data_IF_944072272734
#
_entry.id   IF_944072272734
#
_cell.length_a   1.000
_cell.length_b   1.000
_cell.length_c   1.000
_cell.angle_alpha   90.00
_cell.angle_beta   90.00
_cell.angle_gamma   90.00
#
_symmetry.space_group_name_H-M   'P 1'
#
loop_
_entity.id
_entity.type
_entity.pdbx_description
1 polymer ?
#
# COMPACT_ATOMS: atom_id res chain seq x y z
N UNK A 1 23.67 7.53 17.39
CA UNK A 1 22.01 8.23 18.09
C UNK A 1 21.86 7.92 19.45
N UNK A 2 22.40 7.75 21.11
CA UNK A 2 22.27 7.45 22.19
C UNK A 2 21.01 7.51 22.19
N UNK A 3 20.19 6.41 22.57
CA UNK A 3 18.39 6.36 22.59
C UNK A 3 18.99 6.82 24.48
N UNK A 4 18.28 8.39 24.87
CA UNK A 4 18.35 8.80 26.07
C UNK A 4 17.36 7.83 26.99
N UNK A 5 18.19 7.60 28.55
CA UNK A 5 17.45 7.61 29.60
C UNK A 5 16.07 7.05 29.24
N UNK A 6 15.68 5.63 29.03
CA UNK A 6 14.75 4.92 29.55
C UNK A 6 14.88 4.93 30.91
N UNK A 7 13.42 4.97 31.89
CA UNK A 7 13.36 4.20 32.78
C UNK A 7 13.89 2.82 33.23
N UNK A 8 14.51 2.20 33.62
CA UNK A 8 14.69 0.79 33.84
C UNK A 8 13.71 -0.58 33.92
N UNK A 9 12.59 0.46 34.19
CA UNK A 9 10.85 -0.17 34.01
C UNK A 9 10.52 -0.25 32.54
N UNK A 10 10.19 -1.82 32.53
CA UNK A 10 9.35 -2.58 31.77
C UNK A 10 8.08 -2.14 31.15
N UNK A 11 8.01 -1.27 29.90
CA UNK A 11 6.74 -0.38 29.16
C UNK A 11 5.33 -1.73 29.69
N UNK A 12 4.49 -1.20 30.17
CA UNK A 12 2.65 -1.52 30.30
C UNK A 12 2.67 -2.58 29.08
N UNK A 13 2.78 -2.20 27.91
CA UNK A 13 2.67 -3.25 26.52
C UNK A 13 3.49 -4.24 26.84
N UNK A 14 4.31 -4.38 27.16
CA UNK A 14 5.44 -5.29 27.10
C UNK A 14 5.56 -6.62 27.99
N UNK A 15 4.83 -5.98 29.72
CA UNK A 15 4.77 -6.40 31.01
C UNK A 15 4.72 -8.17 30.56
N UNK A 16 3.69 -8.21 29.62
CA UNK A 16 3.62 -10.18 29.31
C UNK A 16 4.37 -10.89 28.94
N UNK A 17 4.50 -10.08 27.47
CA UNK A 17 6.06 -10.36 26.80
C UNK A 17 7.26 -10.67 27.43
N UNK A 18 7.50 -9.64 28.90
CA UNK A 18 9.06 -9.56 29.51
C UNK A 18 8.73 -10.66 30.78
N UNK A 19 7.41 -10.82 30.99
CA UNK A 19 7.15 -11.92 32.23
C UNK A 19 7.54 -13.29 31.36
N UNK A 20 6.52 -13.61 30.24
CA UNK A 20 6.84 -15.10 29.25
C UNK A 20 8.37 -15.38 29.50
N UNK A 21 9.07 -14.05 28.49
CA UNK A 21 10.20 -14.28 28.36
C UNK A 21 11.56 -14.78 29.69
N UNK A 22 10.94 -14.55 30.83
CA UNK A 22 11.51 -14.66 31.89
C UNK A 22 11.60 -16.01 32.83
N UNK A 23 10.40 -16.84 32.01
CA UNK A 23 9.85 -17.83 32.46
C UNK A 23 10.46 -18.97 31.33
N UNK A 24 10.51 -18.20 29.86
CA UNK A 24 11.00 -19.21 28.92
C UNK A 24 12.29 -19.87 28.94
N UNK A 25 12.64 -21.15 28.86
CA UNK A 25 13.70 -21.66 27.99
C UNK A 25 15.20 -20.60 27.43
N UNK A 26 16.26 -20.87 27.67
CA UNK A 26 17.10 -19.54 27.82
C UNK A 26 17.48 -20.25 25.70
N UNK A 27 17.46 -21.41 25.31
CA UNK A 27 17.44 -21.39 23.62
C UNK A 27 16.39 -21.31 22.65
N UNK A 28 15.16 -20.78 23.46
CA UNK A 28 13.66 -21.20 23.00
C UNK A 28 13.99 -20.20 21.98
N UNK A 29 14.08 -18.62 22.19
CA UNK A 29 13.81 -17.76 21.28
C UNK A 29 14.67 -17.99 19.63
N UNK A 30 16.42 -18.63 19.92
CA UNK A 30 17.00 -18.95 18.79
C UNK A 30 16.65 -20.44 18.07
N UNK A 31 15.93 -21.33 18.97
CA UNK A 31 15.16 -22.63 18.55
C UNK A 31 14.11 -22.19 17.46
N UNK A 32 13.37 -21.27 17.75
CA UNK A 32 11.87 -20.26 16.86
C UNK A 32 12.52 -19.71 15.97
N UNK A 33 13.57 -19.41 15.86
CA UNK A 33 13.95 -18.21 15.13
C UNK A 33 14.24 -19.25 13.52
N UNK A 34 15.39 -20.59 14.15
CA UNK A 34 15.91 -21.61 13.47
C UNK A 34 14.58 -21.67 12.48
N UNK A 35 13.56 -22.35 13.77
CA UNK A 35 12.38 -23.04 12.55
C UNK A 35 11.57 -22.13 11.65
N UNK A 36 11.47 -20.85 12.20
CA UNK A 36 10.85 -19.83 11.35
C UNK A 36 12.10 -19.73 10.17
N UNK A 37 12.96 -19.34 9.84
CA UNK A 37 13.51 -19.28 8.95
C UNK A 37 13.60 -21.03 7.41
N UNK A 38 13.49 -22.36 8.09
CA UNK A 38 13.03 -23.05 7.65
C UNK A 38 11.68 -23.03 6.89
N UNK A 39 11.12 -22.72 7.62
CA UNK A 39 9.38 -22.34 7.27
C UNK A 39 9.48 -21.23 6.12
N UNK A 40 10.09 -20.36 6.00
CA UNK A 40 9.66 -18.98 4.87
C UNK A 40 10.93 -20.02 4.23
N UNK A 41 11.73 -20.39 3.91
CA UNK A 41 12.45 -20.92 3.32
C UNK A 41 11.28 -22.07 2.28
N UNK A 42 10.93 -23.27 3.05
CA UNK A 42 9.69 -24.25 2.21
C UNK A 42 8.34 -23.48 1.72
N UNK A 43 7.99 -22.67 2.56
CA UNK A 43 6.69 -21.33 1.91
C UNK A 43 7.45 -20.82 0.60
N UNK A 44 8.61 -20.41 0.22
CA UNK A 44 9.51 -19.57 -0.69
C UNK A 44 8.19 -17.51 -0.44
N UNK A 45 8.34 -17.78 0.40
CA UNK A 45 8.42 -16.03 1.00
C UNK A 45 9.90 -15.70 1.09
N UNK A 46 10.10 -15.17 -0.16
CA UNK A 46 11.58 -14.39 -0.62
C UNK A 46 11.13 -13.42 -1.23
N UNK A 47 12.21 -12.18 -0.71
CA UNK A 47 12.58 -10.89 -1.63
C UNK A 47 13.50 -10.96 -2.46
N UNK A 48 13.06 -10.27 -3.68
CA UNK A 48 14.31 -10.43 -4.46
C UNK A 48 15.29 -8.56 -4.48
N UNK A 49 16.27 -8.61 -4.43
CA UNK A 49 16.76 -7.29 -4.13
C UNK A 49 17.02 -6.68 -5.32
N UNK A 50 16.79 -5.40 -5.11
CA UNK A 50 16.65 -5.00 -6.96
C UNK A 50 18.26 -4.77 -7.00
N UNK A 51 19.00 -4.98 -8.14
CA UNK A 51 20.01 -4.39 -8.37
C UNK A 51 21.58 -5.72 -8.18
N UNK A 52 21.35 -6.54 -8.20
CA UNK A 52 22.06 -7.94 -7.98
C UNK A 52 22.08 -8.31 -9.22
N UNK A 53 23.30 -8.90 -9.88
CA UNK A 53 23.19 -10.01 -10.79
C UNK A 53 23.09 -11.04 -11.27
N UNK A 54 22.95 -11.65 -9.81
CA UNK A 54 22.42 -12.78 -9.51
C UNK A 54 21.20 -12.57 -8.60
N UNK A 55 19.95 -13.25 -9.44
CA UNK A 55 18.83 -12.79 -8.56
C UNK A 55 19.04 -14.10 -7.74
N UNK A 56 19.47 -14.19 -6.13
CA UNK A 56 19.45 -15.24 -5.35
C UNK A 56 17.95 -15.17 -4.66
N UNK A 57 17.25 -15.13 -4.45
CA UNK A 57 16.07 -14.82 -4.10
C UNK A 57 16.92 -15.31 -2.12
N UNK A 58 16.38 -13.67 -1.91
CA UNK A 58 16.78 -13.95 -0.38
C UNK A 58 15.74 -13.80 0.93
N UNK A 59 15.25 -14.40 2.08
CA UNK A 59 14.67 -14.98 3.04
C UNK A 59 14.52 -13.27 3.62
N UNK A 60 13.34 -12.62 4.14
CA UNK A 60 13.66 -11.19 4.78
C UNK A 60 13.87 -11.93 6.36
N UNK A 61 14.85 -11.50 6.65
CA UNK A 61 15.42 -11.62 8.15
C UNK A 61 13.60 -11.42 9.15
N UNK A 62 13.79 -12.68 9.67
CA UNK A 62 12.28 -12.59 10.67
C UNK A 62 13.24 -12.15 12.16
N UNK A 63 12.27 -11.69 13.03
CA UNK A 63 12.58 -11.51 14.16
C UNK A 63 11.50 -12.14 15.13
N UNK A 64 11.49 -12.70 16.05
CA UNK A 64 10.34 -13.66 16.75
C UNK A 64 10.08 -12.94 17.96
N UNK A 65 10.60 -11.69 18.42
CA UNK A 65 9.96 -10.44 19.20
C UNK A 65 8.96 -9.71 18.52
N UNK A 66 7.54 -10.40 18.88
CA UNK A 66 6.89 -8.86 18.34
C UNK A 66 6.77 -7.36 18.50
N UNK A 67 6.62 -6.84 17.98
CA UNK A 67 6.79 -5.04 17.80
C UNK A 67 4.55 -4.99 18.67
N UNK A 68 4.58 -4.37 19.82
CA UNK A 68 3.38 -4.57 20.64
C UNK A 68 2.65 -3.24 20.42
N UNK A 69 1.67 -3.16 20.13
CA UNK A 69 1.47 -1.80 20.37
C UNK A 69 0.12 -1.79 20.51
N UNK A 70 -0.24 -0.47 21.63
CA UNK A 70 -1.31 -0.63 22.64
C UNK A 70 -2.88 -0.59 21.76
N UNK A 71 -3.93 -1.05 22.43
CA UNK A 71 -4.72 -0.32 21.78
C UNK A 71 -5.14 0.78 21.42
N UNK A 72 -5.22 1.80 22.88
CA UNK A 72 -5.19 3.22 22.95
C UNK A 72 -4.28 3.57 21.89
N UNK A 73 -2.90 3.68 21.57
CA UNK A 73 -1.84 3.99 20.88
C UNK A 73 -2.43 3.90 19.30
N UNK A 74 -3.01 2.18 19.00
CA UNK A 74 -3.78 1.99 17.89
C UNK A 74 -4.75 2.59 17.22
N UNK A 75 -5.82 3.03 18.17
CA UNK A 75 -7.11 3.69 18.14
C UNK A 75 -6.79 5.28 17.37
N UNK A 76 -5.65 5.66 17.85
CA UNK A 76 -5.12 7.61 17.65
C UNK A 76 -4.72 7.35 16.31
N UNK A 77 -3.51 5.83 15.98
CA UNK A 77 -3.25 5.87 14.47
C UNK A 77 -3.80 5.94 13.63
N UNK A 78 -5.08 4.82 14.08
CA UNK A 78 -5.87 4.40 12.84
C UNK A 78 -7.05 5.54 12.47
N UNK A 79 -7.51 6.52 13.42
CA UNK A 79 -8.08 7.89 13.39
C UNK A 79 -7.16 8.67 12.24
N UNK A 80 -5.88 8.94 12.81
CA UNK A 80 -5.25 9.94 11.82
C UNK A 80 -4.82 9.42 10.59
N UNK A 81 -4.73 7.63 10.39
CA UNK A 81 -4.22 7.35 9.22
C UNK A 81 -5.67 7.44 8.11
N UNK A 82 -6.74 7.89 8.62
CA UNK A 82 -7.65 7.49 7.81
C UNK A 82 -8.27 8.87 7.53
N UNK A 83 -7.62 10.23 8.38
CA UNK A 83 -7.76 11.66 7.94
C UNK A 83 -6.77 11.79 7.19
N UNK A 84 -5.78 11.30 7.20
CA UNK A 84 -4.95 11.37 6.05
C UNK A 84 -4.70 11.08 4.84
N UNK A 85 -5.53 9.64 4.53
CA UNK A 85 -5.52 8.73 3.53
C UNK A 85 -7.20 9.47 2.65
N UNK A 86 -8.01 9.76 3.53
CA UNK A 86 -9.14 11.06 3.26
C UNK A 86 -8.90 11.63 2.38
N UNK A 87 -7.99 12.73 3.16
CA UNK A 87 -7.14 13.89 2.29
C UNK A 87 -6.74 13.97 0.93
N UNK A 88 -5.60 12.71 1.38
CA UNK A 88 -4.81 12.28 0.02
C UNK A 88 -5.78 12.15 -1.35
N UNK A 89 -6.94 11.13 -1.30
CA UNK A 89 -7.85 10.86 -2.37
C UNK A 89 -8.84 12.30 -2.02
N UNK A 90 -9.11 13.26 -1.67
CA UNK A 90 -9.51 14.60 -1.95
C UNK A 90 -8.56 15.52 -2.77
N UNK A 91 -7.53 15.48 -2.53
CA UNK A 91 -6.02 15.94 -2.71
C UNK A 91 -6.08 15.33 -4.54
N UNK A 92 -6.31 13.88 -4.70
CA UNK A 92 -5.99 13.69 -5.92
C UNK A 92 -7.35 14.09 -7.25
N UNK A 93 -8.61 13.90 -6.34
CA UNK A 93 -9.67 14.65 -6.96
C UNK A 93 -9.58 16.21 -7.25
N UNK A 94 -8.95 16.65 -6.60
CA UNK A 94 -8.90 18.36 -6.86
C UNK A 94 -7.85 17.95 -7.43
N UNK A 95 -6.97 17.68 -7.63
CA UNK A 95 -5.47 18.04 -8.95
C UNK A 95 -6.00 17.48 -10.60
N UNK A 96 -6.89 16.46 -10.18
CA UNK A 96 -7.19 16.27 -11.31
C UNK A 96 -8.69 16.56 -12.03
N UNK A 97 -8.93 17.73 -11.25
CA UNK A 97 -10.53 18.28 -11.04
C UNK A 97 -10.49 19.90 -11.13
N UNK A 98 -10.72 20.37 -9.99
CA UNK A 98 -10.55 21.92 -10.18
C UNK A 98 -9.76 22.12 -9.93
N UNK A 99 -8.30 22.07 -9.09
CA UNK A 99 -7.62 22.15 -8.65
C UNK A 99 -7.66 23.71 -7.72
N UNK A 100 -8.23 23.60 -7.18
CA UNK A 100 -8.37 24.53 -5.48
C UNK A 100 -7.60 24.49 -5.10
N UNK A 101 -6.64 23.68 -4.54
CA UNK A 101 -6.03 23.44 -3.63
C UNK A 101 -4.41 24.71 -4.05
N UNK A 102 -4.37 24.46 -5.27
CA UNK A 102 -3.25 25.17 -6.26
C UNK A 102 -3.54 26.73 -6.53
N UNK A 103 -4.96 26.86 -6.49
CA UNK A 103 -5.66 28.32 -6.86
C UNK A 103 -5.42 28.91 -5.55
N UNK A 104 -5.73 28.16 -4.25
CA UNK A 104 -5.69 28.89 -2.95
C UNK A 104 -4.07 29.10 -2.59
N UNK A 105 -2.92 28.80 -2.99
CA UNK A 105 -1.79 28.49 -3.32
C UNK A 105 -1.19 27.69 -2.01
N UNK A 106 -2.22 26.65 -1.47
CA UNK A 106 -1.30 25.65 -0.60
C UNK A 106 -0.19 24.67 -0.67
N UNK A 107 -0.49 24.48 -2.29
CA UNK A 107 0.47 23.60 -3.05
C UNK A 107 0.92 24.45 -4.11
N UNK A 108 2.20 24.72 -4.83
CA UNK A 108 2.45 25.44 -5.99
C UNK A 108 2.33 24.49 -7.41
N UNK A 109 1.81 25.24 -8.22
CA UNK A 109 1.20 24.41 -9.36
C UNK A 109 2.91 24.38 -10.07
N UNK A 110 3.59 24.35 -10.25
CA UNK A 110 5.04 23.93 -10.56
C UNK A 110 5.25 22.19 -10.05
N UNK A 111 5.24 22.48 -8.47
CA UNK A 111 5.50 21.06 -7.69
C UNK A 111 4.11 20.12 -8.63
N UNK A 112 3.06 20.00 -8.69
CA UNK A 112 2.05 18.85 -9.11
C UNK A 112 2.27 19.09 -10.84
N UNK A 113 1.99 19.94 -11.63
CA UNK A 113 2.04 20.01 -12.75
C UNK A 113 2.94 19.95 -13.67
N UNK A 114 4.55 19.76 -13.18
CA UNK A 114 5.95 19.27 -13.89
C UNK A 114 5.88 17.85 -13.01
N UNK A 115 5.23 17.07 -12.53
CA UNK A 115 5.59 15.86 -11.54
C UNK A 115 5.73 15.09 -12.17
N UNK A 116 6.93 13.96 -12.75
CA UNK A 116 6.86 12.87 -13.56
C UNK A 116 5.44 11.93 -13.28
N UNK A 117 5.18 11.77 -11.93
CA UNK A 117 4.06 10.74 -11.57
C UNK A 117 2.16 11.79 -12.28
N UNK A 118 2.43 12.98 -12.18
CA UNK A 118 1.58 13.75 -12.71
C UNK A 118 0.77 13.18 -14.09
N UNK A 119 -0.09 12.81 -14.25
CA UNK A 119 -0.75 12.43 -15.75
C UNK A 119 -1.85 12.88 -16.43
N UNK A 120 -1.80 13.81 -17.11
CA UNK A 120 -2.45 14.59 -17.85
C UNK A 120 -3.49 13.97 -18.81
N UNK A 121 -3.47 12.70 -19.16
CA UNK A 121 -4.82 11.38 -19.43
C UNK A 121 -5.72 11.69 -18.09
N UNK A 122 -5.54 11.91 -17.20
CA UNK A 122 -6.60 11.66 -16.11
C UNK A 122 -7.07 13.11 -15.76
N UNK A 123 -7.32 14.46 -16.19
CA UNK A 123 -7.57 15.52 -15.98
C UNK A 123 -9.30 15.86 -16.72
N UNK A 124 -9.97 16.47 -15.64
CA UNK A 124 -10.85 16.47 -16.20
C UNK A 124 -11.93 15.02 -15.88
N UNK A 125 -11.18 13.30 -15.94
CA UNK A 125 -11.18 12.64 -15.29
C UNK A 125 -12.10 11.88 -13.92
N UNK A 126 -12.34 11.37 -13.96
CA UNK A 126 -12.63 10.29 -12.44
C UNK A 126 -12.79 9.20 -12.67
N UNK A 127 -11.98 8.62 -11.76
CA UNK A 127 -12.39 6.66 -11.39
C UNK A 127 -13.65 6.35 -10.63
N UNK A 128 -14.39 5.45 -11.58
CA UNK A 128 -15.28 4.59 -11.18
C UNK A 128 -15.36 4.99 -9.51
N UNK A 129 -16.95 5.58 -8.87
CA UNK A 129 -16.33 5.75 -7.61
C UNK A 129 -16.02 6.93 -6.95
N UNK A 130 -15.21 7.58 -7.51
CA UNK A 130 -14.41 8.62 -7.17
C UNK A 130 -13.33 8.04 -6.17
N UNK A 131 -13.29 7.01 -6.73
CA UNK A 131 -11.90 6.35 -5.58
C UNK A 131 -10.44 6.46 -6.17
N UNK A 132 -9.77 6.69 -5.68
CA UNK A 132 -8.10 7.19 -6.64
C UNK A 132 -7.03 5.92 -5.78
N UNK A 133 -6.89 6.01 -3.98
CA UNK A 133 -6.20 5.54 -3.67
C UNK A 133 -7.58 4.18 -3.03
N UNK A 134 -7.30 3.12 -3.83
CA UNK A 134 -7.89 2.09 -2.79
C UNK A 134 -6.86 1.75 -1.31
N UNK A 135 -6.12 1.08 -2.17
CA UNK A 135 -4.73 1.10 -0.53
C UNK A 135 -4.03 2.20 -0.57
N UNK A 136 -3.60 2.20 0.46
CA UNK A 136 -2.37 3.21 0.61
C UNK A 136 -1.22 2.80 1.39
N UNK A 137 -0.33 2.52 1.55
CA UNK A 137 0.62 2.19 2.26
C UNK A 137 1.47 3.81 3.11
N UNK A 138 1.00 3.48 4.74
CA UNK A 138 1.56 5.15 5.30
C UNK A 138 3.02 4.63 5.97
N UNK A 139 4.25 4.62 5.69
CA UNK A 139 5.28 4.62 6.59
C UNK A 139 5.42 5.27 7.57
N UNK A 140 5.40 4.79 8.58
CA UNK A 140 5.25 5.68 10.10
C UNK A 140 6.73 5.26 11.24
N UNK A 141 7.34 5.95 11.97
CA UNK A 141 8.14 6.06 12.62
C UNK A 141 7.88 6.32 14.42
N UNK A 142 8.50 5.89 15.20
CA UNK A 142 8.51 6.23 16.43
C UNK A 142 9.35 7.03 17.11
N UNK A 143 9.31 8.05 17.27
CA UNK A 143 10.25 9.04 18.05
C UNK A 143 10.49 9.28 19.43
N UNK A 144 9.22 8.70 20.21
CA UNK A 144 9.04 8.39 21.10
C UNK A 144 8.17 7.34 22.42
N UNK A 145 7.55 8.07 23.16
CA UNK A 145 6.12 7.27 23.92
C UNK A 145 4.83 7.78 23.15
N UNK A 146 4.92 8.48 22.69
CA UNK A 146 3.48 9.24 22.26
C UNK A 146 3.97 10.12 20.62
N UNK A 147 4.78 9.89 20.08
CA UNK A 147 5.20 10.52 18.77
C UNK A 147 5.57 9.77 17.50
N UNK A 148 4.19 9.48 16.53
CA UNK A 148 4.33 8.92 15.44
C UNK A 148 4.75 9.44 14.92
N UNK A 149 5.31 9.85 13.19
CA UNK A 149 5.70 10.59 12.49
C UNK A 149 5.35 9.76 11.38
N UNK A 150 4.84 10.27 10.18
CA UNK A 150 4.97 9.85 8.60
C UNK A 150 6.22 10.20 8.20
N UNK A 151 6.49 9.19 7.57
CA UNK A 151 7.70 9.12 6.87
C UNK A 151 7.41 9.73 4.96
N UNK A 152 7.03 8.39 4.92
CA UNK A 152 6.43 8.30 3.40
C UNK A 152 4.74 8.08 3.10
N UNK A 153 3.99 7.91 2.53
CA UNK A 153 2.89 7.82 1.59
C UNK A 153 3.21 6.91 0.74
N UNK A 154 2.59 5.73 -0.11
CA UNK A 154 2.43 4.99 -0.94
C UNK A 154 1.47 4.84 -1.56
N UNK A 155 0.85 5.39 -2.68
CA UNK A 155 -0.25 5.84 -3.57
C UNK A 155 -0.74 5.11 -4.37
N UNK A 156 0.55 4.56 -4.75
CA UNK A 156 0.76 3.41 -6.56
C UNK A 156 0.42 2.21 -5.91
N UNK A 157 1.26 1.31 -6.18
CA UNK A 157 1.18 -0.28 -5.51
C UNK A 157 1.80 -0.32 -5.05
N UNK A 158 1.31 -0.07 -3.42
CA UNK A 158 1.67 -0.63 -2.06
C UNK A 158 1.84 -1.83 -2.19
N UNK A 159 3.20 -2.75 -1.48
CA UNK A 159 3.30 -4.29 -0.88
C UNK A 159 3.12 -4.13 0.18
N UNK A 160 3.58 -5.31 1.08
CA UNK A 160 4.22 -5.59 2.21
C UNK A 160 2.95 -6.77 2.89
N UNK A 161 1.64 -7.01 2.49
CA UNK A 161 1.13 -7.12 3.04
C UNK A 161 0.83 -8.94 3.58
N UNK A 162 1.39 -9.64 2.30
CA UNK A 162 1.58 -10.50 2.53
C UNK A 162 2.36 -11.32 3.82
N UNK A 163 3.49 -10.26 4.03
CA UNK A 163 4.62 -10.37 4.65
C UNK A 163 3.89 -10.05 6.49
N UNK A 164 2.73 -9.27 6.24
CA UNK A 164 2.02 -9.04 7.82
C UNK A 164 1.45 -10.02 7.99
N UNK A 165 0.50 -10.97 7.23
CA UNK A 165 -0.01 -12.53 7.26
C UNK A 165 0.67 -13.57 7.76
N UNK A 166 1.75 -13.39 6.77
CA UNK A 166 2.39 -15.06 6.91
C UNK A 166 3.40 -14.46 8.59
N UNK A 167 3.59 -13.47 8.25
CA UNK A 167 4.58 -12.94 10.04
C UNK A 167 3.32 -13.38 11.37
N UNK A 168 2.05 -12.91 11.09
CA UNK A 168 1.30 -13.52 12.26
C UNK A 168 0.94 -14.88 11.86
N UNK A 169 0.82 -15.41 11.09
CA UNK A 169 0.82 -17.05 10.70
C UNK A 169 2.09 -18.08 11.38
N UNK A 170 3.11 -17.56 11.30
CA UNK A 170 4.16 -18.24 11.78
C UNK A 170 4.52 -17.81 13.23
N UNK A 171 3.66 -16.07 13.85
CA UNK A 171 4.43 -16.16 15.46
C UNK A 171 2.97 -16.76 16.31
N UNK A 172 1.57 -17.45 15.69
CA UNK A 172 0.81 -18.63 16.25
C UNK A 172 1.36 -19.46 16.33
N UNK A 173 1.97 -20.01 15.47
CA UNK A 173 2.30 -21.52 15.09
C UNK A 173 3.70 -21.53 16.23
N UNK A 174 4.30 -20.94 16.11
CA UNK A 174 5.61 -20.70 16.80
C UNK A 174 5.72 -20.54 18.25
N UNK A 175 4.73 -19.84 18.74
CA UNK A 175 4.53 -19.27 20.26
C UNK A 175 3.19 -19.70 20.51
N UNK A 176 2.42 -20.58 20.34
CA UNK A 176 1.00 -20.37 21.23
C UNK A 176 0.52 -20.05 22.41
N UNK A 177 1.54 -20.57 23.11
CA UNK A 177 1.35 -20.32 24.57
C UNK A 177 1.31 -18.82 24.79
N UNK A 178 2.57 -17.85 23.89
CA UNK A 178 2.37 -16.72 24.36
C UNK A 178 1.11 -16.62 23.33
N UNK A 179 0.51 -16.23 22.85
CA UNK A 179 -0.73 -15.95 21.88
C UNK A 179 -1.64 -15.71 22.88
N UNK A 180 -1.70 -17.16 23.30
CA UNK A 180 -3.02 -17.43 25.02
C UNK A 180 -3.12 -16.31 25.71
N UNK A 181 -2.12 -15.76 26.21
CA UNK A 181 -1.66 -14.55 26.99
C UNK A 181 -2.06 -13.19 26.67
N UNK A 182 -1.86 -13.01 25.66
CA UNK A 182 -2.53 -11.74 25.07
C UNK A 182 -3.83 -11.82 24.39
N UNK A 183 -4.39 -10.37 24.19
CA UNK A 183 -5.62 -10.22 23.11
C UNK A 183 -5.27 -9.97 22.17
N UNK A 184 -4.93 -10.16 21.36
CA UNK A 184 -3.76 -9.74 20.00
C UNK A 184 -5.63 -9.59 18.95
N UNK A 185 -5.54 -8.23 18.83
CA UNK A 185 -6.54 -8.25 17.18
C UNK A 185 -6.15 -8.96 16.11
N UNK A 186 -7.02 -9.93 15.46
CA UNK A 186 -6.95 -10.61 14.02
C UNK A 186 -6.58 -9.67 13.33
N UNK A 187 -5.35 -10.56 12.07
CA UNK A 187 -5.25 -9.81 10.63
C UNK A 187 -5.82 -10.49 9.44
N UNK A 188 -6.04 -11.56 9.96
CA UNK A 188 -6.88 -12.41 8.80
C UNK A 188 -7.49 -11.95 7.95
N UNK A 189 -8.68 -10.98 8.60
CA UNK A 189 -9.77 -10.45 7.82
C UNK A 189 -9.36 -9.53 6.49
N UNK A 190 -7.80 -8.98 6.43
CA UNK A 190 -7.49 -8.24 5.22
C UNK A 190 -8.25 -8.94 4.04
N UNK A 191 -7.96 -9.38 3.87
CA UNK A 191 -8.21 -10.38 2.37
C UNK A 191 -9.73 -10.26 1.86
N UNK A 192 -10.46 -10.47 3.24
CA UNK A 192 -12.07 -10.00 2.94
C UNK A 192 -12.00 -9.05 2.50
N UNK A 193 -11.61 -8.07 3.92
CA UNK A 193 -11.67 -6.67 3.18
C UNK A 193 -11.72 -5.95 2.26
N UNK A 194 -10.06 -6.21 1.67
CA UNK A 194 -9.82 -5.97 0.60
C UNK A 194 -10.85 -6.36 -0.45
N UNK A 195 -11.41 -7.46 -0.46
CA UNK A 195 -11.89 -7.96 -1.93
C UNK A 195 -12.96 -7.26 -2.25
N UNK A 196 -13.53 -7.47 -0.78
CA UNK A 196 -15.25 -6.11 -0.56
C UNK A 196 -14.71 -4.86 -1.01
N UNK A 197 -13.66 -4.14 -0.48
CA UNK A 197 -13.50 -2.82 -0.83
C UNK A 197 -13.16 -2.71 -2.60
N UNK A 198 -12.45 -3.94 -3.49
CA UNK A 198 -12.50 -4.03 -4.51
C UNK A 198 -13.91 -4.12 -5.28
N UNK A 199 -14.53 -4.71 -5.05
CA UNK A 199 -16.18 -5.24 -5.69
C UNK A 199 -16.67 -4.28 -5.22
N UNK A 200 -17.36 -2.84 -4.18
CA UNK A 200 -17.31 -2.39 -3.85
C UNK A 200 -17.28 -0.79 -4.82
N UNK A 201 -16.11 -1.02 -5.75
CA UNK A 201 -15.43 -0.31 -6.39
C UNK A 201 -15.91 -0.41 -7.77
N UNK A 202 -16.48 -1.61 -8.06
CA UNK A 202 -16.88 -2.18 -9.53
C UNK A 202 -17.98 -1.05 -9.86
N UNK A 203 -18.02 -0.99 -11.99
CA UNK A 203 -19.07 0.04 -11.93
C UNK A 203 -19.97 -0.29 -12.29
N UNK A 204 -20.92 0.91 -12.02
CA UNK A 204 -22.45 0.16 -11.87
C UNK A 204 -23.48 -0.82 -12.82
N UNK A 205 -22.68 -0.87 -13.77
CA UNK A 205 -22.94 -2.33 -14.89
C UNK A 205 -22.78 -3.08 -14.42
N UNK A 206 -21.82 -3.59 -12.77
CA UNK A 206 -21.42 -4.87 -13.14
C UNK A 206 -22.52 -5.48 -11.87
N UNK A 207 -22.97 -5.31 -11.61
CA UNK A 207 -24.27 -5.93 -10.99
C UNK A 207 -23.66 -6.16 -9.34
N UNK A 208 -24.21 -7.12 -8.64
CA UNK A 208 -24.40 -7.74 -7.65
C UNK A 208 -22.91 -8.96 -7.77
N UNK A 209 -22.27 -9.25 -8.80
CA UNK A 209 -21.20 -10.45 -8.42
C UNK A 209 -20.44 -9.63 -9.61
N UNK A 210 -19.48 -8.68 -9.25
CA UNK A 210 -18.24 -8.11 -10.15
C UNK A 210 -17.44 -9.39 -9.98
N UNK A 211 -16.70 -9.50 -11.78
CA UNK A 211 -15.65 -9.76 -11.85
C UNK A 211 -14.31 -9.14 -11.20
N UNK A 212 -13.66 -9.37 -10.64
CA UNK A 212 -12.42 -8.95 -9.83
C UNK A 212 -11.07 -9.75 -10.65
N UNK A 213 -10.14 -8.97 -10.87
CA UNK A 213 -8.62 -10.21 -11.18
C UNK A 213 -7.51 -9.12 -10.74
N UNK A 214 -6.01 -9.70 -10.50
CA UNK A 214 -4.96 -9.01 -10.05
C UNK A 214 -4.20 -9.15 -10.95
N UNK A 215 -3.68 -7.87 -11.67
CA UNK A 215 -2.95 -7.83 -13.12
C UNK A 215 -1.68 -7.64 -12.33
N UNK A 216 -1.07 -8.77 -13.06
CA UNK A 216 0.72 -8.82 -12.51
C UNK A 216 1.48 -7.97 -13.47
N UNK A 217 2.78 -8.06 -13.66
CA UNK A 217 3.92 -7.59 -14.79
C UNK A 217 4.68 -9.40 -14.76
N UNK A 218 3.88 -10.12 -13.82
CA UNK A 218 4.67 -11.61 -14.45
C UNK A 218 5.80 -12.12 -13.48
N UNK A 219 6.20 -13.28 -13.60
CA UNK A 219 7.54 -13.98 -12.59
C UNK A 219 8.15 -13.38 -12.66
N UNK A 220 8.86 -12.60 -13.14
CA UNK A 220 10.52 -11.71 -13.10
C UNK A 220 10.17 -9.97 -12.00
N UNK A 221 9.09 -9.86 -11.68
CA UNK A 221 8.61 -8.97 -10.75
C UNK A 221 9.36 -9.41 -9.62
N UNK A 222 9.89 -8.05 -8.46
CA UNK A 222 10.36 -8.98 -7.22
C UNK A 222 9.30 -9.08 -6.39
N UNK A 223 8.27 -9.00 -6.39
CA UNK A 223 6.86 -8.60 -6.04
C UNK A 223 5.93 -9.64 -6.59
N UNK A 224 6.20 -10.33 -7.49
CA UNK A 224 5.48 -11.59 -8.06
C UNK A 224 4.61 -12.69 -6.76
N UNK A 225 5.44 -12.85 -5.70
CA UNK A 225 5.40 -13.81 -5.17
C UNK A 225 4.16 -13.52 -4.00
N UNK A 226 3.90 -11.82 -3.75
CA UNK A 226 2.87 -11.12 -3.23
C UNK A 226 1.54 -10.94 -4.11
N UNK A 227 1.94 -11.17 -5.24
CA UNK A 227 0.82 -11.08 -6.53
C UNK A 227 0.00 -12.25 -6.30
N UNK A 228 0.44 -13.01 -6.87
CA UNK A 228 0.20 -14.66 -6.06
C UNK A 228 -0.45 -14.76 -5.06
N UNK A 229 -0.17 -14.71 -4.13
CA UNK A 229 -0.28 -14.86 -3.03
C UNK A 229 -1.86 -14.26 -2.40
N UNK A 230 -2.09 -13.14 -3.12
CA UNK A 230 -3.25 -12.05 -2.71
C UNK A 230 -3.89 -12.60 -3.91
N UNK A 231 -3.71 -13.07 -4.76
CA UNK A 231 -4.88 -13.59 -5.72
C UNK A 231 -5.76 -14.58 -5.70
N UNK A 232 -4.98 -15.43 -4.46
CA UNK A 232 -5.11 -16.71 -3.87
C UNK A 232 -5.89 -16.64 -2.88
N UNK A 233 -5.48 -15.94 -2.17
CA UNK A 233 -6.61 -15.35 -1.00
C UNK A 233 -7.43 -15.02 -1.10
N UNK A 234 -7.68 -14.17 -2.30
CA UNK A 234 -8.89 -13.17 -2.74
C UNK A 234 -9.64 -14.35 -3.37
N UNK A 235 -9.27 -15.20 -3.86
CA UNK A 235 -9.67 -16.04 -4.91
C UNK A 235 -10.30 -15.98 -6.10
N UNK A 236 -9.47 -14.91 -6.41
CA UNK A 236 -10.01 -14.31 -7.79
C UNK A 236 -8.39 -14.87 -8.75
N UNK A 237 -8.92 -14.38 -10.24
CA UNK A 237 -7.81 -14.95 -11.08
C UNK A 237 -6.86 -13.68 -11.25
N UNK A 238 -5.31 -14.50 -11.41
CA UNK A 238 -4.44 -13.81 -11.25
C UNK A 238 -3.72 -13.69 -13.06
N UNK A 239 -4.02 -12.50 -13.51
CA UNK A 239 -3.87 -12.74 -15.46
C UNK A 239 -2.31 -11.60 -15.46
N UNK A 240 -1.86 -11.74 -16.42
CA UNK A 240 -0.60 -10.94 -17.28
C UNK A 240 -1.82 -10.12 -18.45
N UNK A 241 -0.83 -9.05 -18.79
CA UNK A 241 -1.78 -8.52 -20.06
C UNK A 241 -2.09 -9.28 -21.02
N UNK A 242 -1.21 -9.99 -21.47
CA UNK A 242 -2.00 -10.69 -22.64
C UNK A 242 -2.98 -11.91 -22.32
N UNK A 243 -3.44 -11.91 -20.84
CA UNK A 243 -4.62 -12.86 -20.76
C UNK A 243 -5.94 -11.90 -21.08
N UNK A 244 -5.60 -10.61 -20.85
CA UNK A 244 -7.18 -9.72 -21.37
C UNK A 244 -6.93 -8.71 -22.50
N UNK A 245 -7.85 -8.94 -22.57
CA UNK A 245 -8.10 -7.81 -24.09
C UNK A 245 -8.80 -6.67 -24.18
N UNK A 246 -9.40 -5.60 -24.85
CA UNK A 246 -10.66 -4.68 -24.91
C UNK A 246 -11.17 -4.96 -25.98
N UNK A 247 -12.48 -4.64 -26.34
CA UNK A 247 -13.30 -5.17 -27.71
C UNK A 247 -14.71 -3.95 -26.97
N UNK A 248 -14.89 -2.59 -27.49
CA UNK A 248 -15.97 -1.73 -27.47
C UNK A 248 -15.74 -0.89 -26.09
N UNK A 249 -14.40 -0.76 -25.74
CA UNK A 249 -14.26 -0.19 -24.56
C UNK A 249 -14.62 -0.98 -23.15
N UNK A 250 -14.92 -2.17 -23.47
CA UNK A 250 -14.78 -3.14 -22.23
C UNK A 250 -13.58 -4.23 -22.38
N UNK A 251 -13.10 -4.53 -21.10
CA UNK A 251 -12.24 -5.63 -21.10
C UNK A 251 -12.47 -6.71 -20.51
N UNK A 252 -12.17 -7.68 -21.31
CA UNK A 252 -12.26 -8.90 -21.00
C UNK A 252 -11.15 -10.03 -20.93
N UNK A 253 -11.33 -10.55 -20.06
CA UNK A 253 -10.35 -11.75 -19.54
C UNK A 253 -10.52 -13.18 -20.88
N UNK A 254 -9.67 -13.31 -21.28
CA UNK A 254 -9.52 -15.07 -22.13
C UNK A 254 -9.95 -16.15 -21.17
N UNK A 255 -10.85 -16.79 -21.43
CA UNK A 255 -11.20 -18.30 -21.30
C UNK A 255 -11.38 -19.46 -22.19
N UNK A 256 -11.24 -20.41 -22.01
CA UNK A 256 -11.60 -21.60 -23.08
C UNK A 256 -13.54 -21.88 -23.26
N UNK A 257 -14.08 -20.93 -22.36
CA UNK A 257 -15.62 -21.03 -22.77
C UNK A 257 -15.92 -19.84 -23.44
N UNK A 258 -14.85 -18.74 -23.74
CA UNK A 258 -15.20 -17.55 -24.29
C UNK A 258 -14.50 -16.44 -23.37
N UNK A 259 -15.02 -15.27 -24.10
CA UNK A 259 -14.26 -13.78 -23.19
C UNK A 259 -15.68 -13.71 -21.95
N UNK A 260 -14.87 -13.73 -20.96
CA UNK A 260 -15.71 -13.00 -19.63
C UNK A 260 -15.23 -11.52 -19.08
N UNK A 261 -16.18 -10.61 -18.84
CA UNK A 261 -15.70 -9.24 -18.67
C UNK A 261 -15.22 -9.47 -17.26
N UNK A 262 -14.26 -8.33 -17.27
CA UNK A 262 -13.96 -7.56 -15.96
C UNK A 262 -14.14 -6.76 -15.50
N UNK A 263 -14.57 -6.30 -14.59
CA UNK A 263 -15.20 -5.55 -14.14
C UNK A 263 -14.26 -4.30 -13.30
N UNK A 264 -13.27 -5.30 -12.04
CA UNK A 264 -12.14 -4.68 -11.58
C UNK A 264 -10.97 -4.90 -11.62
N UNK A 265 -9.73 -4.84 -11.92
CA UNK A 265 -8.48 -4.70 -11.76
C UNK A 265 -7.80 -4.34 -10.89
N UNK A 266 -7.51 -5.16 -9.91
CA UNK A 266 -6.03 -4.36 -8.81
C UNK A 266 -4.91 -5.02 -9.24
N UNK A 267 -5.10 -3.65 -9.89
CA UNK A 267 -3.07 -3.47 -10.70
C UNK A 267 -2.14 -4.08 -9.66
N UNK A 268 -1.00 -4.47 -10.59
CA UNK A 268 0.26 -4.42 -9.79
C UNK A 268 1.30 -4.11 -10.40
N UNK A 269 1.06 -3.09 -11.55
CA UNK A 269 1.75 -2.68 -12.65
C UNK A 269 1.56 -1.20 -12.82
N UNK A 270 3.35 -0.33 -12.53
CA UNK A 270 2.87 0.75 -13.17
C UNK A 270 2.23 1.52 -14.06
N UNK A 271 1.80 2.78 -13.84
CA UNK A 271 1.33 3.76 -14.80
C UNK A 271 1.53 3.45 -16.56
N UNK A 272 3.08 3.82 -16.25
CA UNK A 272 4.00 4.06 -17.55
C UNK A 272 3.61 2.56 -18.39
N UNK A 273 3.56 1.58 -17.78
CA UNK A 273 3.37 0.00 -18.63
C UNK A 273 1.90 -0.15 -18.40
N UNK A 274 0.75 0.66 -18.02
CA UNK A 274 -0.57 -0.23 -17.91
C UNK A 274 -0.73 -0.19 -19.45
N UNK A 275 -0.84 0.89 -19.99
CA UNK A 275 -1.32 0.44 -21.84
C UNK A 275 -0.58 1.61 -22.63
N UNK A 276 0.20 0.70 -23.78
CA UNK A 276 1.19 0.44 -24.24
C UNK A 276 0.23 1.63 -25.41
N UNK A 277 -0.90 1.98 -26.00
CA UNK A 277 -1.54 3.09 -26.51
C UNK A 277 -1.64 4.67 -25.90
N UNK A 278 -1.82 4.32 -24.81
CA UNK A 278 -1.65 5.75 -24.15
C UNK A 278 -0.36 6.27 -23.30
N UNK A 279 0.45 5.42 -23.19
CA UNK A 279 1.91 5.48 -21.90
C UNK A 279 2.84 4.56 -23.18
N UNK A 280 3.88 4.07 -22.76
CA UNK A 280 4.82 3.44 -23.00
C UNK A 280 4.54 2.45 -23.88
N UNK A 281 4.62 2.69 -25.66
CA UNK A 281 4.45 2.26 -26.44
C UNK A 281 5.40 0.59 -26.57
N UNK A 282 6.68 0.88 -25.81
CA UNK A 282 7.40 -0.92 -25.65
C UNK A 282 6.78 -1.22 -24.45
N UNK A 283 5.75 -1.16 -23.56
CA UNK A 283 5.31 -2.14 -22.54
C UNK A 283 4.75 -3.57 -23.33
N UNK A 284 5.01 -4.32 -22.62
CA UNK A 284 4.91 -5.58 -23.25
C UNK A 284 3.97 -6.35 -21.97
N UNK A 285 3.67 -5.53 -20.60
CA UNK A 285 3.22 -6.11 -19.31
C UNK A 285 1.29 -5.36 -19.45
N UNK A 286 0.84 -4.14 -19.94
CA UNK A 286 0.28 -3.87 -20.38
C UNK A 286 -1.32 -4.65 -21.20
N UNK A 287 -2.13 -3.45 -21.10
CA UNK A 287 -3.50 -4.74 -21.86
C UNK A 287 -3.58 -3.02 -22.66
N UNK A 288 -2.91 -2.95 -23.86
CA UNK A 288 -3.68 -2.19 -25.35
C UNK A 288 -5.10 -1.65 -25.21
N UNK A 289 -5.42 -0.40 -25.14
CA UNK A 289 -6.91 0.28 -24.64
C UNK A 289 -7.38 0.52 -23.20
N UNK A 290 -6.95 -0.09 -22.23
CA UNK A 290 -7.44 -0.35 -21.26
C UNK A 290 -7.91 1.21 -20.26
N UNK A 291 -7.02 2.18 -21.25
CA UNK A 291 -7.83 3.90 -20.89
C UNK A 291 -8.66 3.91 -21.66
N UNK A 292 -9.12 3.48 -22.15
CA UNK A 292 -10.50 4.11 -22.97
C UNK A 292 -11.29 3.61 -22.13
N UNK A 293 -11.29 1.98 -21.88
CA UNK A 293 -12.34 1.50 -21.44
C UNK A 293 -12.68 1.72 -19.82
N UNK A 294 -11.25 2.25 -19.26
CA UNK A 294 -11.46 3.03 -17.97
C UNK A 294 -12.41 4.49 -18.04
N UNK A 295 -11.97 5.13 -19.20
CA UNK A 295 -12.48 6.27 -19.52
C UNK A 295 -13.63 6.49 -19.59
N UNK A 296 -14.10 4.88 -20.17
CA UNK A 296 -15.59 4.97 -20.86
C UNK A 296 -16.57 4.72 -19.41
N UNK A 297 -15.69 4.32 -17.75
CA UNK A 297 -16.58 3.51 -16.81
C UNK A 297 -16.74 2.51 -17.08
N UNK A 298 -16.16 1.67 -17.85
CA UNK A 298 -16.60 -0.01 -18.20
C UNK A 298 -15.84 -0.85 -17.64
N UNK A 299 -14.19 -0.26 -16.44
CA UNK A 299 -14.06 -0.99 -15.91
C UNK A 299 -12.75 -0.31 -14.62
N UNK A 300 -12.69 -0.80 -13.15
CA UNK A 300 -12.45 -0.19 -12.41
C UNK A 300 -11.43 -0.51 -12.02
N UNK A 301 -9.79 0.56 -12.10
CA UNK A 301 -8.41 0.47 -11.67
C UNK A 301 -8.13 0.46 -10.35
N UNK A 302 -7.64 -0.19 -10.01
CA UNK A 302 -7.74 -0.26 -8.39
C UNK A 302 -5.61 -0.34 -8.39
N UNK A 303 -5.30 0.67 -7.71
CA UNK A 303 -5.21 1.67 -7.61
C UNK A 303 -5.67 2.46 -8.68
N UNK A 304 -6.29 3.86 -8.63
CA UNK A 304 -6.50 4.44 -9.97
C UNK A 304 -5.17 5.07 -10.73
N UNK A 305 -5.29 5.09 -12.37
CA UNK A 305 -4.10 5.92 -12.20
C UNK A 305 -3.90 7.62 -11.75
N UNK A 306 -3.04 8.19 -11.88
CA UNK A 306 -2.08 9.20 -11.81
C UNK A 306 -1.97 9.51 -10.43
N UNK A 307 -2.12 8.58 -9.25
CA UNK A 307 -2.09 8.89 -7.93
C UNK A 307 -0.64 9.10 -7.42
N UNK A 308 0.41 8.37 -7.90
CA UNK A 308 2.17 8.76 -7.77
C UNK A 308 2.54 10.34 -7.61
N UNK A 309 1.11 11.44 -8.13
CA UNK A 309 1.65 12.66 -7.67
C UNK A 309 1.72 12.93 -5.93
N UNK A 310 0.48 12.04 -5.48
CA UNK A 310 0.27 12.25 -4.12
C UNK A 310 1.30 11.61 -3.14
N UNK A 311 2.21 10.53 -3.37
CA UNK A 311 3.15 10.28 -2.75
C UNK A 311 4.69 10.54 -3.09
N UNK A 312 5.04 12.04 -3.93
CA UNK A 312 6.04 12.28 -4.35
C UNK A 312 6.50 13.29 -3.08
N UNK A 313 7.71 13.01 -2.35
CA UNK A 313 8.67 13.47 -2.02
C UNK A 313 8.45 14.78 -1.41
N UNK A 314 8.30 15.79 -2.59
CA UNK A 314 7.75 17.35 -2.62
C UNK A 314 6.67 17.63 -2.01
N UNK A 315 5.96 17.24 -2.44
CA UNK A 315 3.94 16.99 -2.02
C UNK A 315 3.81 16.43 -0.62
N UNK A 316 4.67 15.41 -0.42
CA UNK A 316 4.61 15.31 1.40
C UNK A 316 5.04 15.91 2.59
N UNK A 317 5.65 16.95 2.28
CA UNK A 317 6.32 18.09 2.96
C UNK A 317 4.94 19.14 2.92
N UNK A 318 3.71 19.02 2.04
CA UNK A 318 2.62 19.99 1.99
C UNK A 318 1.50 19.32 2.69
N UNK A 319 1.57 18.00 3.18
CA UNK A 319 0.39 17.26 3.43
C UNK A 319 0.12 17.53 4.58
N UNK A 320 0.09 18.28 5.23
CA UNK A 320 -0.18 19.18 6.73
C UNK A 320 -1.21 20.49 6.18
N UNK A 321 -0.77 20.89 5.27
CA UNK A 321 -1.47 22.00 4.78
C UNK A 321 -2.84 21.59 4.04
N UNK A 322 -2.54 20.33 3.24
CA UNK A 322 -3.72 20.03 2.51
C UNK A 322 -4.10 19.12 3.26
N UNK A 323 -3.66 18.72 4.48
CA UNK A 323 -5.18 18.24 5.07
C UNK A 323 -5.82 18.97 6.08
N UNK A 324 -5.44 20.14 6.46
CA UNK A 324 -6.00 21.56 7.16
C UNK A 324 -7.04 22.03 5.73
N UNK A 325 -6.66 21.98 4.60
CA UNK A 325 -7.40 22.78 3.40
C UNK A 325 -8.87 21.69 2.58
N UNK A 326 -8.70 20.63 2.69
CA UNK A 326 -9.58 19.94 2.77
C UNK A 326 -10.35 19.32 4.08
N UNK A 327 -9.80 19.10 5.17
CA UNK A 327 -10.97 18.06 6.23
C UNK A 327 -11.16 19.55 6.73
N UNK A 328 -10.53 20.64 7.40
CA UNK A 328 -10.94 21.89 8.47
C UNK A 328 -10.33 21.87 9.13
N UNK A 329 -9.75 20.16 9.43
CA UNK A 329 -9.12 19.87 10.78
C UNK A 329 -7.49 20.12 11.19
N UNK A 330 -6.48 20.15 12.27
CA UNK A 330 -5.07 19.80 12.17
C UNK A 330 -4.70 18.36 11.87
N UNK A 331 -3.67 18.36 11.77
CA UNK A 331 -3.23 17.08 11.20
C UNK A 331 -3.09 16.10 12.06
N UNK A 332 -3.44 14.77 12.75
CA UNK A 332 -3.67 13.91 13.93
C UNK A 332 -1.93 13.18 13.59
N UNK A 333 -1.50 13.02 12.32
CA UNK A 333 -0.37 12.12 12.58
C UNK A 333 0.81 13.27 11.74
N UNK A 334 1.96 13.52 12.24
CA UNK A 334 3.22 14.49 12.11
C UNK A 334 3.45 14.40 10.54
N UNK A 335 3.77 15.01 10.18
CA UNK A 335 5.14 14.48 9.11
C UNK A 335 6.47 14.49 10.22
N UNK A 336 7.70 14.32 9.53
CA UNK A 336 9.26 14.34 9.93
C UNK A 336 9.05 15.54 9.53
N UNK A 337 10.16 16.70 10.43
CA UNK A 337 10.38 17.98 9.64
C UNK A 337 11.27 17.77 8.82
N UNK A 338 11.02 18.27 7.48
CA UNK A 338 12.02 17.63 6.73
C UNK A 338 11.97 19.33 5.14
N UNK A 339 13.20 19.88 4.93
CA UNK A 339 13.35 20.81 4.88
C UNK A 339 12.85 21.15 2.78
N UNK A 340 12.52 22.15 2.62
CA UNK A 340 11.79 22.34 1.26
C UNK A 340 13.04 23.26 0.84
N UNK A 341 14.19 22.64 0.11
CA UNK A 341 15.16 23.60 -0.49
C UNK A 341 14.95 24.63 -1.52
N UNK A 342 13.58 24.70 -2.14
CA UNK A 342 13.47 25.87 -3.04
C UNK A 342 13.04 26.71 -2.45
N UNK A 343 12.63 26.80 -0.81
CA UNK A 343 12.48 27.75 0.01
C UNK A 343 13.84 28.57 0.87
N UNK A 344 14.05 29.80 0.33
CA UNK A 344 15.27 30.35 -0.09
C UNK A 344 15.24 30.10 1.62
N UNK A 345 15.09 30.53 2.80
CA UNK A 345 15.16 30.00 4.12
C UNK A 345 15.24 28.89 4.77
N UNK A 346 14.36 27.73 4.26
CA UNK A 346 15.00 26.40 4.16
C UNK A 346 16.18 25.96 4.11
N UNK A 347 16.23 26.47 2.79
CA UNK A 347 17.42 26.15 1.80
C UNK A 347 18.93 26.59 2.82
N UNK A 348 19.05 27.44 3.50
CA UNK A 348 19.82 28.07 4.64
C UNK A 348 19.88 27.17 5.62
N UNK A 349 19.72 26.10 6.02
CA UNK A 349 19.48 25.09 7.49
C UNK A 349 20.05 23.58 6.19
N UNK A 350 20.28 23.27 5.39
CA UNK A 350 20.80 22.42 4.93
C UNK A 350 22.28 22.72 4.31
#
# INVERSE_FOLDING_TARGET
MSGGGGSDEVRPSYRTLSRWLKDAPPDLLTSRSRQAELFFRRMGVTFAVYGDVESNERLIPFDVVPRIIGASEWASLEKGLIQRVEAINAFLRDVYGPQDCIRAGIIPAELVLTNPNYRPEMQGRRPPGDVWTHICGVDLVRTGEDGFYVLEDNCRTPSGVSYMLENREMMMRLFPDLFAEHRIRPVETYTDTLLASLQASAPDHAGADPTVVVLTPGPYNSAYYEHSFLADKLGVELVEGGDLFVSDDVVYMRTTEGPRRVDVIYRRVDDDFLDPLTFRADSAVGIPGVMAAYAAGNVTLANAVGTGVADDKAVYTYMPDIIRFFSGEEPILKNVPTWRCREPDALKQV
#
